data_IF_501722773728
#
_entry.id   IF_501722773728
#
_cell.length_a   1.000
_cell.length_b   1.000
_cell.length_c   1.000
_cell.angle_alpha   90.00
_cell.angle_beta   90.00
_cell.angle_gamma   90.00
#
_symmetry.space_group_name_H-M   'P 1'
#
loop_
_entity.id
_entity.type
_entity.pdbx_description
1 polymer ?
#
# COMPACT_ATOMS: atom_id res chain seq x y z
N UNK A 1 -58.95 0.97 56.57
CA UNK A 1 -57.80 0.83 56.54
C UNK A 1 -57.25 0.95 55.46
N UNK A 2 -56.16 1.50 55.29
CA UNK A 2 -55.60 2.14 54.20
C UNK A 2 -54.26 1.14 53.83
N UNK A 3 -54.41 0.73 52.43
CA UNK A 3 -53.46 -0.29 51.89
C UNK A 3 -52.19 0.45 51.38
N UNK A 4 -51.00 0.95 51.74
CA UNK A 4 -49.71 1.53 51.10
C UNK A 4 -49.68 0.38 49.95
N UNK A 5 -49.70 0.87 48.74
CA UNK A 5 -48.68 0.23 47.54
C UNK A 5 -47.75 0.67 47.43
N UNK A 6 -46.81 -0.44 47.54
CA UNK A 6 -45.15 0.62 47.42
C UNK A 6 -44.62 0.04 45.96
N UNK A 7 -44.55 1.05 45.28
CA UNK A 7 -44.06 1.28 44.41
C UNK A 7 -42.36 0.92 44.07
N UNK A 8 -42.30 -0.20 43.97
CA UNK A 8 -40.94 -0.59 43.42
C UNK A 8 -39.94 -0.44 42.05
N UNK A 9 -39.51 0.78 41.96
CA UNK A 9 -39.30 1.54 41.18
C UNK A 9 -37.90 0.82 40.96
N UNK A 10 -38.05 -0.45 39.42
CA UNK A 10 -36.63 -1.55 38.76
C UNK A 10 -35.89 -0.18 38.08
N UNK A 11 -34.65 0.11 39.11
CA UNK A 11 -33.98 0.81 38.07
C UNK A 11 -33.33 -0.35 37.15
N UNK A 12 -33.66 -0.31 35.74
CA UNK A 12 -32.76 -0.95 34.59
C UNK A 12 -32.12 -0.42 34.29
N UNK A 13 -30.38 -1.24 35.31
CA UNK A 13 -29.31 -0.49 34.58
C UNK A 13 -29.21 -1.64 33.10
N UNK A 14 -29.59 -1.00 31.84
CA UNK A 14 -28.85 -0.93 30.57
C UNK A 14 -27.64 -1.55 30.44
N UNK A 15 -26.91 -2.60 30.41
CA UNK A 15 -25.37 -3.00 29.83
C UNK A 15 -25.53 -2.55 28.57
N UNK A 16 -24.63 -1.55 28.65
CA UNK A 16 -24.09 -0.90 27.14
C UNK A 16 -23.09 -1.60 26.74
N UNK A 17 -23.65 -2.92 26.08
CA UNK A 17 -22.16 -3.87 25.22
C UNK A 17 -21.59 -2.71 24.55
N UNK A 18 -20.36 -2.05 24.48
CA UNK A 18 -19.68 -1.78 23.78
C UNK A 18 -18.90 -2.82 23.02
N UNK A 19 -20.04 -3.21 21.88
CA UNK A 19 -19.14 -3.71 20.64
C UNK A 19 -17.97 -3.77 20.22
N UNK A 20 -16.57 -4.26 20.33
CA UNK A 20 -15.52 -3.42 19.73
C UNK A 20 -16.06 -3.42 18.30
N UNK A 21 -16.17 -2.47 17.67
CA UNK A 21 -16.03 -2.41 16.16
C UNK A 21 -14.59 -2.85 15.81
N UNK A 22 -14.70 -3.83 15.35
CA UNK A 22 -13.36 -4.15 14.63
C UNK A 22 -13.31 -3.77 13.61
N UNK A 23 -12.80 -2.75 13.84
CA UNK A 23 -12.34 -2.26 12.44
C UNK A 23 -11.45 -3.34 11.47
N UNK A 24 -11.67 -3.59 10.76
CA UNK A 24 -10.87 -5.02 9.95
C UNK A 24 -10.24 -3.70 8.66
N UNK A 25 -8.50 -3.71 9.03
CA UNK A 25 -8.19 -2.82 8.23
C UNK A 25 -8.38 -3.49 6.77
N UNK A 26 -9.32 -2.85 5.73
CA UNK A 26 -9.49 -3.78 4.58
C UNK A 26 -8.08 -3.65 4.08
N UNK A 27 -7.70 -5.01 3.61
CA UNK A 27 -6.15 -5.41 2.94
C UNK A 27 -6.52 -4.88 1.48
N UNK A 28 -5.56 -3.63 1.38
CA UNK A 28 -5.83 -3.11 0.19
C UNK A 28 -4.88 -4.12 -0.90
N UNK A 29 -6.03 -4.36 -2.11
CA UNK A 29 -5.50 -5.30 -2.98
C UNK A 29 -4.06 -4.28 -4.00
N UNK A 30 -3.42 -5.31 -4.29
CA UNK A 30 -2.09 -4.46 -4.86
C UNK A 30 -2.94 -4.30 -6.56
N UNK A 31 -1.59 -3.35 -6.49
CA UNK A 31 -2.13 -2.73 -7.38
C UNK A 31 -1.56 -3.76 -8.87
N UNK A 32 -2.41 -3.90 -10.42
CA UNK A 32 -1.90 -4.38 -11.28
C UNK A 32 -1.31 -4.03 -12.34
N UNK A 33 0.00 -3.88 -12.33
CA UNK A 33 0.93 -3.35 -13.78
C UNK A 33 1.08 -4.22 -15.22
N UNK A 34 1.04 -3.61 -16.44
CA UNK A 34 1.17 -4.26 -17.38
C UNK A 34 2.46 -4.09 -17.54
N UNK A 35 3.25 -4.89 -18.06
CA UNK A 35 4.69 -5.18 -18.96
C UNK A 35 4.30 -6.39 -19.78
N UNK A 36 4.42 -5.63 -21.00
CA UNK A 36 4.58 -6.09 -22.32
C UNK A 36 3.15 -7.08 -22.34
N UNK A 37 2.91 -8.51 -22.24
CA UNK A 37 1.89 -9.69 -22.34
C UNK A 37 1.98 -9.87 -20.86
N UNK A 38 2.75 -9.51 -20.00
CA UNK A 38 2.61 -9.69 -18.74
C UNK A 38 1.78 -8.79 -17.55
N UNK A 39 1.08 -9.20 -16.51
CA UNK A 39 0.42 -8.63 -15.50
C UNK A 39 1.76 -9.38 -14.59
N UNK A 40 2.05 -8.16 -13.68
CA UNK A 40 3.03 -8.20 -12.46
C UNK A 40 2.29 -7.10 -11.03
N UNK A 41 2.55 -7.81 -10.12
CA UNK A 41 1.79 -7.36 -8.95
C UNK A 41 2.58 -7.47 -7.93
N UNK A 42 2.61 -6.79 -6.11
CA UNK A 42 3.20 -7.09 -5.81
C UNK A 42 2.56 -8.56 -5.13
N UNK A 43 2.98 -9.58 -4.46
CA UNK A 43 2.56 -10.86 -3.56
C UNK A 43 1.78 -10.48 -2.50
N UNK A 44 0.16 -10.61 -2.63
CA UNK A 44 -0.48 -9.94 -1.27
C UNK A 44 -0.49 -11.17 0.33
N UNK A 45 0.24 -12.15 -0.15
CA UNK A 45 0.53 -12.76 1.33
C UNK A 45 1.89 -12.66 1.66
N UNK A 46 2.58 -12.55 0.45
CA UNK A 46 4.18 -12.13 1.27
C UNK A 46 4.47 -10.93 0.51
N UNK A 47 4.41 -9.15 0.93
CA UNK A 47 5.15 -7.97 0.35
C UNK A 47 6.37 -8.02 -0.17
N UNK A 48 7.46 -8.85 0.55
CA UNK A 48 8.79 -9.29 0.03
C UNK A 48 8.58 -9.61 -1.64
N UNK A 49 7.65 -10.22 -2.29
CA UNK A 49 7.77 -10.53 -3.40
C UNK A 49 7.09 -9.95 -4.23
N UNK A 50 7.62 -10.39 -5.48
CA UNK A 50 6.89 -9.65 -6.60
C UNK A 50 6.60 -11.09 -7.56
N UNK A 51 5.25 -10.94 -8.29
CA UNK A 51 4.69 -11.71 -8.90
C UNK A 51 4.30 -11.68 -10.44
N UNK A 52 3.92 -12.28 -11.08
CA UNK A 52 3.36 -12.01 -12.36
C UNK A 52 2.53 -13.26 -12.76
N UNK A 53 2.13 -12.86 -13.90
CA UNK A 53 1.23 -13.65 -14.56
C UNK A 53 1.03 -13.70 -16.38
N UNK A 54 1.55 -14.63 -16.39
CA UNK A 54 1.11 -14.65 -18.56
C UNK A 54 -0.82 -15.20 -18.88
N UNK A 55 -1.26 -15.00 -18.06
CA UNK A 55 -2.87 -15.56 -18.19
C UNK A 55 -3.99 -14.72 -17.82
N UNK A 56 -3.43 -13.68 -17.89
CA UNK A 56 -4.38 -12.42 -17.64
C UNK A 56 -5.07 -12.66 -16.10
N UNK A 57 -4.04 -12.92 -15.17
CA UNK A 57 -4.27 -13.22 -13.59
C UNK A 57 -5.05 -14.24 -13.66
N UNK A 58 -4.62 -15.82 -13.95
CA UNK A 58 -5.95 -16.81 -13.57
C UNK A 58 -4.75 -17.92 -12.56
N UNK A 59 -3.43 -17.82 -13.21
CA UNK A 59 -1.97 -17.97 -12.81
C UNK A 59 -1.50 -16.91 -12.10
N UNK A 60 -0.74 -17.41 -10.79
CA UNK A 60 0.44 -16.11 -10.71
C UNK A 60 1.62 -17.14 -9.92
N UNK A 61 2.92 -17.07 -10.73
CA UNK A 61 4.07 -16.99 -10.10
C UNK A 61 5.21 -15.84 -9.18
N UNK A 62 5.91 -16.52 -8.83
CA UNK A 62 6.99 -15.52 -7.98
C UNK A 62 7.78 -15.02 -9.12
N UNK A 63 8.26 -13.86 -9.44
CA UNK A 63 9.38 -13.43 -10.19
C UNK A 63 10.47 -12.67 -9.13
N UNK A 64 10.17 -12.25 -8.41
CA UNK A 64 11.00 -11.60 -7.40
C UNK A 64 10.99 -11.83 -6.31
N UNK A 65 11.95 -12.94 -5.09
CA UNK A 65 11.96 -13.17 -3.89
C UNK A 65 13.34 -12.54 -3.35
N UNK A 66 13.53 -11.52 -2.32
CA UNK A 66 14.69 -10.89 -1.50
C UNK A 66 13.87 -10.15 -0.79
N UNK A 67 14.79 -9.85 0.81
CA UNK A 67 14.64 -8.91 1.76
C UNK A 67 15.29 -7.20 1.30
N UNK A 68 16.49 -7.31 0.01
CA UNK A 68 17.01 -6.22 0.06
C UNK A 68 15.98 -4.93 -0.23
N UNK A 69 15.26 -5.01 -0.69
CA UNK A 69 14.05 -4.36 -1.25
C UNK A 69 13.28 -3.76 -0.27
N UNK A 70 13.06 -4.67 1.15
CA UNK A 70 12.20 -4.89 1.66
C UNK A 70 10.52 -5.41 1.63
N UNK A 71 9.42 -4.59 2.17
CA UNK A 71 8.34 -5.21 1.47
C UNK A 71 8.20 -3.83 0.12
N UNK A 72 7.55 -4.44 -0.68
CA UNK A 72 6.67 -3.55 -1.59
C UNK A 72 5.09 -3.14 -1.20
N UNK A 73 5.02 -1.84 -1.15
CA UNK A 73 3.83 -1.30 -0.84
C UNK A 73 3.25 -0.81 -1.95
N UNK A 74 3.75 -0.19 -3.22
CA UNK A 74 2.92 0.06 -4.52
C UNK A 74 3.93 -0.01 -5.63
N UNK A 75 3.55 -0.36 -6.88
CA UNK A 75 4.14 -0.62 -7.79
C UNK A 75 3.41 0.06 -9.10
N UNK A 76 4.22 0.92 -10.07
CA UNK A 76 3.94 1.33 -11.22
C UNK A 76 4.76 0.82 -12.30
N UNK A 77 4.40 1.49 -14.01
CA UNK A 77 5.37 1.74 -14.89
C UNK A 77 5.12 2.78 -15.42
N UNK A 78 6.85 3.42 -15.15
CA UNK A 78 6.84 4.92 -15.22
C UNK A 78 8.43 4.88 -16.34
N UNK A 79 7.70 5.61 -17.34
CA UNK A 79 8.95 5.70 -18.42
C UNK A 79 9.38 4.47 -18.67
N UNK A 80 8.43 3.46 -18.87
CA UNK A 80 9.34 1.70 -19.49
C UNK A 80 10.04 1.25 -18.01
N UNK A 81 10.16 2.11 -17.54
CA UNK A 81 10.68 1.25 -15.95
C UNK A 81 9.47 0.74 -14.72
N UNK A 82 9.66 0.03 -14.10
CA UNK A 82 8.90 -0.52 -13.91
C UNK A 82 9.56 0.34 -11.77
N UNK A 83 8.89 1.15 -11.11
CA UNK A 83 9.19 1.81 -9.79
C UNK A 83 8.30 1.55 -8.53
N UNK A 84 8.56 1.45 -7.87
CA UNK A 84 8.29 0.53 -6.47
C UNK A 84 8.64 1.47 -5.50
N UNK A 85 7.35 1.91 -4.63
CA UNK A 85 7.37 2.22 -3.22
C UNK A 85 7.64 1.29 -2.32
N UNK A 86 8.85 1.63 -1.55
CA UNK A 86 9.36 0.43 -0.50
C UNK A 86 9.39 0.84 0.73
N UNK A 87 9.19 -0.07 1.85
CA UNK A 87 9.96 0.21 3.35
C UNK A 87 10.46 0.93 3.42
N UNK A 88 11.32 0.74 2.39
CA UNK A 88 12.82 1.24 2.21
C UNK A 88 13.21 2.21 1.48
N UNK A 89 12.30 2.78 1.07
CA UNK A 89 12.46 4.15 -0.15
C UNK A 89 12.18 3.33 -1.41
N UNK A 90 12.44 4.18 -2.89
CA UNK A 90 12.09 3.87 -3.92
C UNK A 90 13.06 2.98 -4.93
N UNK A 91 12.60 1.84 -5.17
CA UNK A 91 13.06 1.21 -6.49
C UNK A 91 12.57 0.91 -7.81
N UNK A 92 13.68 0.31 -8.17
CA UNK A 92 13.34 0.31 -9.67
C UNK A 92 13.75 -0.86 -10.38
N UNK A 93 13.12 -1.63 -11.55
CA UNK A 93 13.79 -2.29 -11.96
C UNK A 93 12.91 -2.19 -14.02
N UNK A 94 14.42 -2.44 -14.47
CA UNK A 94 14.53 -2.47 -15.95
C UNK A 94 14.73 -4.09 -16.88
N UNK A 95 14.13 -5.00 -15.73
CA UNK A 95 14.14 -6.11 -16.20
C UNK A 95 12.86 -7.00 -16.21
N UNK A 96 12.08 -5.87 -15.95
CA UNK A 96 10.30 -6.57 -15.79
C UNK A 96 10.41 -6.88 -14.42
N UNK A 97 11.03 -6.51 -13.25
CA UNK A 97 10.44 -6.80 -11.88
C UNK A 97 11.52 -7.79 -11.45
N UNK A 98 12.64 -8.49 -12.43
CA UNK A 98 13.35 -9.68 -12.22
C UNK A 98 14.51 -9.04 -10.71
N UNK A 99 14.97 -8.14 -11.61
CA UNK A 99 16.20 -7.76 -10.56
C UNK A 99 15.44 -5.76 -10.52
N UNK A 100 15.86 -5.33 -8.67
CA UNK A 100 15.59 -4.07 -8.38
C UNK A 100 16.80 -3.58 -8.03
N UNK A 101 16.87 -2.18 -8.14
CA UNK A 101 17.96 -1.46 -7.77
C UNK A 101 17.12 -0.12 -6.98
N UNK A 102 18.21 0.28 -6.28
CA UNK A 102 17.84 1.60 -5.33
C UNK A 102 17.87 2.55 -5.99
N UNK A 103 16.34 3.59 -5.81
CA UNK A 103 16.67 4.73 -6.65
C UNK A 103 16.61 6.11 -5.26
N UNK A 104 15.89 5.98 -4.23
CA UNK A 104 15.86 6.92 -3.51
C UNK A 104 15.84 6.05 -1.98
N UNK A 105 16.07 6.19 -1.03
CA UNK A 105 16.50 6.54 0.19
C UNK A 105 16.82 6.65 1.43
N UNK A 106 16.51 8.11 0.92
CA UNK A 106 16.33 9.30 2.07
C UNK A 106 14.94 9.22 2.65
N UNK A 107 15.11 9.90 3.92
CA UNK A 107 13.84 9.96 5.00
C UNK A 107 13.16 10.92 4.88
N UNK A 108 13.70 12.00 4.57
CA UNK A 108 12.84 13.16 4.64
C UNK A 108 11.40 13.02 4.02
N UNK A 109 10.96 12.59 3.03
CA UNK A 109 9.98 12.36 2.40
C UNK A 109 8.97 11.70 3.00
N UNK A 110 9.37 10.97 4.58
CA UNK A 110 8.50 9.69 5.20
C UNK A 110 8.64 8.32 4.49
N UNK A 111 7.18 7.93 5.00
CA UNK A 111 6.85 6.82 4.15
C UNK A 111 5.83 6.33 2.86
N UNK A 112 6.84 6.21 1.64
CA UNK A 112 5.78 6.16 0.50
C UNK A 112 4.53 5.00 0.46
N UNK A 113 3.71 5.64 0.01
CA UNK A 113 2.27 4.62 0.40
C UNK A 113 1.83 4.98 -1.20
N UNK A 114 1.68 5.27 -2.34
CA UNK A 114 1.27 5.35 -3.36
C UNK A 114 2.20 5.79 -4.84
N UNK A 115 2.26 5.53 -5.48
CA UNK A 115 2.42 6.65 -6.65
C UNK A 115 2.25 6.61 -7.53
N UNK A 116 2.03 7.56 -8.51
CA UNK A 116 0.98 8.09 -9.65
C UNK A 116 1.45 8.63 -10.49
N UNK A 117 1.62 8.15 -11.60
CA UNK A 117 2.68 8.97 -13.05
C UNK A 117 1.51 10.02 -13.23
N UNK A 118 1.90 11.49 -13.49
CA UNK A 118 1.75 12.65 -13.97
C UNK A 118 2.17 12.52 -15.15
N UNK A 119 2.27 12.15 -16.19
CA UNK A 119 3.08 12.28 -17.13
C UNK A 119 4.06 13.06 -17.24
N UNK A 120 5.20 14.09 -16.66
CA UNK A 120 6.21 14.12 -16.91
C UNK A 120 7.27 14.70 -15.45
N UNK A 121 5.85 14.60 -14.89
CA UNK A 121 6.75 14.11 -13.00
C UNK A 121 5.85 12.66 -12.42
N UNK A 122 6.70 12.18 -11.21
CA UNK A 122 6.33 11.25 -10.73
C UNK A 122 5.06 11.87 -9.54
N UNK A 123 4.66 11.19 -9.01
CA UNK A 123 3.67 11.64 -7.44
C UNK A 123 3.73 10.58 -6.40
N UNK A 124 3.94 10.88 -5.60
CA UNK A 124 3.77 10.11 -4.51
C UNK A 124 3.38 10.82 -3.17
N UNK A 125 2.27 10.18 -2.77
CA UNK A 125 1.57 10.01 -1.53
C UNK A 125 2.43 9.77 -0.52
N UNK A 126 2.61 10.29 0.70
CA UNK A 126 3.80 9.74 1.93
C UNK A 126 2.59 10.03 3.07
N UNK A 127 2.92 9.13 4.41
CA UNK A 127 3.02 10.10 5.53
C UNK A 127 3.49 11.48 6.09
N UNK A 128 4.16 11.90 4.93
CA UNK A 128 4.44 13.63 5.17
C UNK A 128 3.70 14.06 4.43
N UNK A 129 2.81 14.02 3.47
CA UNK A 129 2.33 14.39 2.14
C UNK A 129 2.60 14.29 1.01
N UNK A 130 2.45 14.90 -0.08
CA UNK A 130 2.03 14.69 -1.79
C UNK A 130 3.60 15.40 -1.61
N UNK A 131 4.61 14.56 -2.57
CA UNK A 131 5.64 14.74 -3.18
C UNK A 131 6.18 14.60 -4.50
N UNK A 132 6.87 15.11 -5.81
CA UNK A 132 6.67 14.94 -6.76
C UNK A 132 8.18 14.67 -7.21
N UNK A 133 8.48 14.25 -8.19
CA UNK A 133 9.79 14.35 -8.86
C UNK A 133 9.85 14.20 -10.36
N UNK A 134 10.54 15.11 -10.99
CA UNK A 134 10.52 14.95 -12.65
C UNK A 134 12.17 14.59 -12.80
N UNK A 135 12.90 13.87 -11.74
CA UNK A 135 14.07 12.78 -11.95
C UNK A 135 13.73 11.75 -12.16
N UNK A 136 12.62 11.05 -12.69
CA UNK A 136 11.76 9.72 -12.09
C UNK A 136 12.28 8.94 -10.43
N UNK A 137 11.88 9.92 -9.63
CA UNK A 137 12.23 9.17 -8.46
C UNK A 137 14.02 9.34 -7.57
N UNK A 138 14.62 9.82 -8.34
CA UNK A 138 15.78 9.86 -7.66
C UNK A 138 15.93 11.23 -6.92
N UNK A 139 15.02 12.50 -7.11
CA UNK A 139 14.85 13.22 -6.25
C UNK A 139 13.33 13.70 -5.96
N UNK A 140 13.23 14.56 -4.96
CA UNK A 140 11.77 14.53 -4.18
C UNK A 140 11.56 15.31 -3.23
N UNK A 141 10.36 16.57 -3.86
CA UNK A 141 9.99 17.69 -3.38
C UNK A 141 8.50 17.87 -2.95
N UNK A 142 8.64 18.19 -1.89
CA UNK A 142 7.03 18.05 -1.10
C UNK A 142 6.08 19.30 -2.47
N UNK A 143 4.76 18.72 -2.72
CA UNK A 143 4.09 19.78 -3.36
C UNK A 143 3.48 20.58 -2.20
N UNK A 144 3.36 21.73 -2.02
CA UNK A 144 2.34 22.65 -1.49
C UNK A 144 0.83 23.51 -1.91
#
# INVERSE_FOLDING_TARGET
MKTKSILTLGLLLGLLFLVPTQINAQKTMPRLVQVGNEIIRVNPEKPTQIQYSTSGGRMWSTRYTGSSCGEFIDLIVYKNELIAATTKGIYYSTSGGRMWSTRYTGTSCGTFQTLMDNGNELLAQTDKGLYYSTSSGRMWSKRR
#
